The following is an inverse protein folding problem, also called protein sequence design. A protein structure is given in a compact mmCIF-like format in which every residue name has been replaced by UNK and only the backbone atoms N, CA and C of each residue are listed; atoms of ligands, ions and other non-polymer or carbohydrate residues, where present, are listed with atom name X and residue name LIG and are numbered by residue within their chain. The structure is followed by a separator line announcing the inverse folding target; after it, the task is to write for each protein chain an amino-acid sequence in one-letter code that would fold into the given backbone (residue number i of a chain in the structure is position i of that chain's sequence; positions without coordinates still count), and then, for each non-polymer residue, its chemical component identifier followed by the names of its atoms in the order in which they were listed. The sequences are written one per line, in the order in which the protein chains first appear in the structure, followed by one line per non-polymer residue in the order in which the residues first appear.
data_IF_509869164932
#
_entry.id   IF_509869164932
#
_cell.length_a   1.000
_cell.length_b   1.000
_cell.length_c   1.000
_cell.angle_alpha   90.00
_cell.angle_beta   90.00
_cell.angle_gamma   90.00
#
_symmetry.space_group_name_H-M   'P 1'
#
loop_
_entity.id
_entity.type
_entity.pdbx_description
1 polymer ?
#
# COMPACT_ATOMS: atom_id res chain seq x y z
N UNK A 1 5.04 -42.46 -26.04
CA UNK A 1 3.56 -41.85 -25.47
C UNK A 1 3.01 -40.53 -27.00
N UNK A 2 2.41 -40.88 -28.07
CA UNK A 2 2.94 -40.37 -29.43
C UNK A 2 1.57 -38.82 -29.10
N UNK A 3 2.54 -37.67 -29.21
CA UNK A 3 1.73 -36.43 -28.88
C UNK A 3 0.56 -35.97 -29.71
N UNK A 4 0.37 -36.96 -31.21
CA UNK A 4 -0.51 -36.96 -32.31
C UNK A 4 -1.84 -37.14 -31.40
N UNK A 5 -2.03 -38.51 -30.41
CA UNK A 5 -3.21 -39.09 -30.11
C UNK A 5 -3.67 -37.90 -28.47
N UNK A 6 -2.71 -36.98 -28.29
CA UNK A 6 -3.65 -35.77 -27.05
C UNK A 6 -3.72 -34.78 -28.08
N UNK A 7 -3.62 -34.45 -28.99
CA UNK A 7 -4.39 -32.87 -29.88
C UNK A 7 -5.72 -33.60 -30.78
N UNK A 8 -5.82 -34.87 -30.50
CA UNK A 8 -7.09 -35.46 -31.09
C UNK A 8 -8.43 -35.70 -30.05
N UNK A 9 -7.98 -35.70 -28.94
CA UNK A 9 -8.87 -35.97 -27.60
C UNK A 9 -8.64 -34.47 -27.12
N UNK A 10 -8.16 -33.90 -27.12
CA UNK A 10 -8.44 -32.31 -26.81
C UNK A 10 -9.63 -31.61 -28.14
N UNK A 11 -9.63 -31.93 -29.57
CA UNK A 11 -10.27 -31.51 -30.21
C UNK A 11 -12.02 -31.48 -30.08
N UNK A 12 -12.41 -33.36 -29.56
CA UNK A 12 -13.53 -33.56 -29.05
C UNK A 12 -14.20 -33.01 -27.75
N UNK A 13 -13.45 -32.58 -27.06
CA UNK A 13 -14.22 -31.60 -26.27
C UNK A 13 -14.32 -30.11 -26.18
N UNK A 14 -14.12 -29.96 -26.94
CA UNK A 14 -14.09 -28.16 -27.49
C UNK A 14 -15.49 -27.99 -28.58
N UNK A 15 -16.01 -29.05 -28.61
CA UNK A 15 -17.35 -28.89 -29.04
C UNK A 15 -18.39 -28.41 -28.77
N UNK A 16 -18.60 -28.31 -27.24
CA UNK A 16 -19.90 -28.11 -26.38
C UNK A 16 -19.77 -27.30 -25.46
N UNK A 17 -18.93 -26.15 -24.79
CA UNK A 17 -18.15 -25.35 -23.90
C UNK A 17 -18.45 -23.70 -24.70
N UNK A 18 -19.09 -23.36 -25.74
CA UNK A 18 -19.79 -22.22 -26.40
C UNK A 18 -20.51 -22.01 -25.28
N UNK A 19 -20.37 -21.38 -24.23
CA UNK A 19 -21.32 -21.02 -23.67
C UNK A 19 -20.78 -20.44 -21.96
N UNK A 20 -19.54 -19.83 -21.84
CA UNK A 20 -19.16 -18.95 -20.50
C UNK A 20 -19.04 -17.69 -21.05
N UNK A 21 -20.28 -17.26 -21.07
CA UNK A 21 -20.96 -15.60 -20.57
C UNK A 21 -19.32 -15.46 -20.17
N UNK A 22 -19.04 -14.57 -20.77
CA UNK A 22 -17.78 -13.43 -20.12
C UNK A 22 -18.66 -12.83 -18.40
N UNK A 23 -17.57 -13.60 -17.14
CA UNK A 23 -17.71 -13.17 -16.05
C UNK A 23 -17.28 -11.91 -16.46
N UNK A 24 -17.83 -10.75 -16.77
CA UNK A 24 -17.31 -9.63 -15.77
C UNK A 24 -17.22 -9.42 -14.53
N UNK A 25 -15.81 -10.15 -13.96
CA UNK A 25 -16.16 -9.52 -12.40
C UNK A 25 -15.95 -8.00 -12.43
N UNK A 26 -17.38 -7.51 -12.33
CA UNK A 26 -17.87 -6.51 -11.46
C UNK A 26 -16.84 -6.54 -9.90
N UNK A 27 -15.64 -5.89 -9.84
CA UNK A 27 -15.16 -5.79 -8.80
C UNK A 27 -16.48 -5.01 -8.23
N UNK A 28 -17.43 -4.66 -6.60
CA UNK A 28 -18.31 -4.09 -6.50
C UNK A 28 -16.89 -2.71 -6.04
N UNK A 29 -17.54 -1.54 -6.79
CA UNK A 29 -17.00 -0.14 -6.62
C UNK A 29 -18.05 0.39 -5.43
N UNK A 30 -18.63 -0.80 -4.70
CA UNK A 30 -19.04 -0.43 -3.69
C UNK A 30 -18.33 0.06 -2.29
N UNK A 31 -17.15 0.93 -2.07
CA UNK A 31 -16.47 1.50 -1.17
C UNK A 31 -17.51 1.62 -0.01
N UNK A 32 -17.73 0.84 0.85
CA UNK A 32 -18.52 1.18 2.21
C UNK A 32 -18.18 2.70 3.08
N UNK A 33 -18.28 3.61 2.98
CA UNK A 33 -17.79 5.01 3.39
C UNK A 33 -17.84 4.40 4.92
N UNK A 34 -16.63 4.31 5.32
CA UNK A 34 -16.75 3.77 6.58
C UNK A 34 -17.43 4.94 7.42
N UNK A 35 -18.25 4.91 7.69
CA UNK A 35 -18.82 6.09 8.98
C UNK A 35 -18.86 5.71 10.13
N UNK A 36 -17.95 6.69 10.73
CA UNK A 36 -17.63 6.98 12.34
C UNK A 36 -18.65 7.36 12.97
N UNK A 37 -19.28 7.03 13.79
CA UNK A 37 -19.93 7.08 14.82
C UNK A 37 -20.10 9.05 15.51
N UNK A 38 -20.74 9.24 15.49
CA UNK A 38 -20.51 10.59 16.32
C UNK A 38 -20.42 10.92 17.24
N UNK A 39 -20.63 9.44 18.57
CA UNK A 39 -19.81 9.55 19.98
C UNK A 39 -18.69 9.15 19.79
N UNK A 40 -17.97 9.87 21.08
CA UNK A 40 -16.23 9.39 20.99
C UNK A 40 -16.10 8.07 21.81
N UNK A 41 -17.26 7.55 22.95
CA UNK A 41 -17.08 5.92 23.24
C UNK A 41 -17.47 5.26 21.97
N UNK A 42 -18.12 5.43 21.53
CA UNK A 42 -18.70 4.61 20.35
C UNK A 42 -17.70 4.91 19.67
N UNK A 43 -16.78 5.88 19.05
CA UNK A 43 -15.62 5.77 18.07
C UNK A 43 -14.66 4.55 18.14
N UNK A 44 -14.38 5.04 19.60
CA UNK A 44 -13.47 4.42 19.74
C UNK A 44 -13.38 2.47 20.04
N UNK A 45 -14.70 2.65 20.22
CA UNK A 45 -15.01 0.62 20.31
C UNK A 45 -15.00 0.30 18.65
N UNK A 46 -15.58 0.62 17.64
CA UNK A 46 -15.40 1.26 15.99
C UNK A 46 -14.16 0.89 15.77
N UNK A 47 -13.55 1.98 16.22
CA UNK A 47 -11.67 1.71 15.81
C UNK A 47 -11.16 0.66 16.26
N UNK A 48 -10.96 0.20 17.80
CA UNK A 48 -10.57 -0.67 18.20
C UNK A 48 -11.31 -2.36 16.75
N UNK A 49 -12.40 -2.31 16.75
CA UNK A 49 -12.75 -3.36 15.91
C UNK A 49 -12.15 -3.52 14.32
N UNK A 50 -11.51 -2.25 13.91
CA UNK A 50 -10.86 -2.47 12.38
C UNK A 50 -9.79 -3.28 12.95
N UNK A 51 -9.08 -3.45 13.89
CA UNK A 51 -7.96 -3.93 14.11
C UNK A 51 -8.15 -5.37 14.72
N UNK A 52 -6.95 -6.55 14.03
CA UNK A 52 -7.27 -8.01 14.01
C UNK A 52 -6.53 -8.33 15.40
N UNK A 53 -6.35 -7.80 16.57
CA UNK A 53 -5.97 -7.78 17.63
C UNK A 53 -6.82 -8.91 18.35
N UNK A 54 -5.99 -10.35 18.75
CA UNK A 54 -6.59 -10.84 19.74
C UNK A 54 -7.44 -10.54 20.87
N UNK A 55 -8.72 -11.07 21.67
CA UNK A 55 -9.38 -10.66 22.40
C UNK A 55 -8.25 -11.19 23.64
N UNK A 56 -8.41 -9.77 24.46
CA UNK A 56 -7.83 -9.72 25.35
C UNK A 56 -6.80 -9.23 25.02
N UNK A 57 -6.32 -8.73 24.00
CA UNK A 57 -4.45 -8.29 23.74
C UNK A 57 -4.93 -6.84 23.70
N UNK A 58 -3.40 -5.73 24.63
CA UNK A 58 -3.68 -4.89 24.61
C UNK A 58 -2.21 -4.46 24.02
N UNK A 59 -2.52 -4.08 22.75
CA UNK A 59 -1.80 -3.46 21.99
C UNK A 59 -1.05 -2.01 22.58
N UNK A 60 0.50 -1.73 23.25
CA UNK A 60 0.65 -0.53 23.70
C UNK A 60 1.92 -0.08 22.78
N UNK A 61 2.37 -0.74 21.74
CA UNK A 61 3.75 -0.76 21.20
C UNK A 61 3.17 0.32 19.53
N UNK A 62 1.99 1.30 19.23
CA UNK A 62 1.68 1.31 18.15
C UNK A 62 3.03 2.16 17.30
N UNK A 63 3.25 2.84 18.13
CA UNK A 63 4.76 3.72 17.55
C UNK A 63 6.13 2.64 17.49
N UNK A 64 6.06 1.32 17.55
CA UNK A 64 6.93 0.36 16.79
C UNK A 64 6.86 0.40 15.18
N UNK A 65 5.83 -0.37 14.66
CA UNK A 65 5.38 -0.74 13.55
C UNK A 65 4.25 -0.64 13.01
N UNK A 66 3.77 -0.68 14.56
CA UNK A 66 2.13 -0.36 14.22
C UNK A 66 1.12 -1.64 14.10
N UNK A 67 -0.20 -1.59 13.32
CA UNK A 67 -0.64 -2.37 12.83
C UNK A 67 -2.09 -1.43 11.55
N UNK A 68 -2.18 -1.92 10.69
CA UNK A 68 -3.17 -1.21 9.95
C UNK A 68 -4.77 -1.66 10.11
N UNK A 69 -5.65 -0.63 9.87
CA UNK A 69 -7.02 -1.15 9.86
C UNK A 69 -7.19 -2.23 9.02
N UNK A 70 -8.19 -3.08 9.21
CA UNK A 70 -9.27 -4.00 8.45
C UNK A 70 -9.28 -3.41 6.96
N UNK A 71 -9.97 -2.29 6.86
CA UNK A 71 -10.29 -1.54 5.78
C UNK A 71 -8.93 -1.35 4.81
N UNK A 72 -7.97 -0.86 5.30
CA UNK A 72 -6.59 -0.78 4.72
C UNK A 72 -6.41 -2.16 4.15
N UNK A 73 -6.01 -3.03 4.85
CA UNK A 73 -5.48 -4.34 4.57
C UNK A 73 -6.45 -5.44 3.35
N UNK A 74 -7.63 -4.53 3.44
CA UNK A 74 -8.38 -5.48 2.25
C UNK A 74 -8.12 -4.58 1.10
N UNK A 75 -7.94 -3.08 1.06
CA UNK A 75 -7.82 -2.54 -0.43
C UNK A 75 -6.40 -3.14 -0.45
N UNK A 76 -5.47 -3.22 0.32
CA UNK A 76 -4.29 -3.79 -0.61
C UNK A 76 -3.74 -5.26 -0.70
N UNK A 77 -4.89 -5.88 0.00
CA UNK A 77 -5.47 -7.31 -0.86
C UNK A 77 -5.79 -7.60 -2.31
N UNK A 78 -6.69 -6.66 -2.36
CA UNK A 78 -7.94 -6.37 -3.20
C UNK A 78 -6.74 -5.73 -4.48
N UNK A 79 -5.86 -4.62 -4.16
CA UNK A 79 -4.99 -4.41 -5.44
C UNK A 79 -3.90 -5.28 -5.78
N UNK A 80 -3.26 -6.41 -4.61
CA UNK A 80 -2.38 -7.37 -5.24
C UNK A 80 -3.06 -8.31 -6.49
N UNK A 81 -4.42 -8.77 -6.30
CA UNK A 81 -5.70 -9.60 -7.09
C UNK A 81 -5.54 -9.19 -8.28
N UNK A 82 -5.63 -7.94 -8.39
CA UNK A 82 -6.18 -7.20 -9.78
C UNK A 82 -4.70 -6.99 -10.08
N UNK A 83 -3.94 -6.69 -9.58
CA UNK A 83 -2.33 -7.23 -10.55
C UNK A 83 -1.83 -7.95 -11.20
N UNK A 84 -2.65 -9.21 -10.11
CA UNK A 84 -2.17 -10.80 -10.72
C UNK A 84 -3.03 -10.99 -11.95
N UNK A 85 -4.38 -10.27 -11.50
CA UNK A 85 -5.38 -11.06 -12.73
C UNK A 85 -5.54 -10.43 -14.12
N UNK A 86 -4.58 -9.08 -14.08
CA UNK A 86 -4.22 -8.50 -15.51
C UNK A 86 -2.48 -7.76 -15.33
N UNK A 87 -1.26 -8.53 -15.44
CA UNK A 87 -0.09 -8.04 -15.20
C UNK A 87 0.30 -6.85 -16.31
N UNK A 88 0.34 -5.49 -16.07
CA UNK A 88 0.57 -4.31 -16.48
C UNK A 88 2.28 -3.77 -16.14
N UNK A 89 2.89 -2.92 -16.89
CA UNK A 89 3.78 -2.37 -16.09
C UNK A 89 3.97 -1.49 -15.04
N UNK A 90 2.11 -1.50 -14.23
CA UNK A 90 1.84 -1.13 -13.14
C UNK A 90 2.12 0.73 -13.09
N UNK A 91 2.47 1.96 -14.08
CA UNK A 91 2.69 3.13 -14.20
C UNK A 91 2.04 3.56 -14.05
N UNK A 92 1.03 3.76 -13.24
CA UNK A 92 -0.28 4.74 -13.27
C UNK A 92 0.29 6.02 -12.56
N UNK A 93 0.75 6.98 -13.03
CA UNK A 93 1.32 8.24 -13.32
C UNK A 93 -0.19 9.54 -12.63
N UNK A 94 -1.10 9.17 -13.04
CA UNK A 94 -2.14 9.79 -12.58
C UNK A 94 -2.70 9.58 -10.98
N UNK A 95 -3.10 8.03 -10.78
CA UNK A 95 -2.86 7.68 -9.40
C UNK A 95 -1.98 8.34 -8.68
N UNK A 96 -0.73 7.96 -8.83
CA UNK A 96 0.38 8.41 -7.82
C UNK A 96 0.10 9.95 -8.06
N UNK A 97 -0.06 11.01 -8.44
CA UNK A 97 -0.38 12.32 -8.54
C UNK A 97 -1.22 12.62 -7.90
N UNK A 98 -2.41 11.88 -8.36
CA UNK A 98 -3.61 12.03 -7.33
C UNK A 98 -3.52 11.64 -5.82
N UNK A 99 -2.77 10.94 -5.56
CA UNK A 99 -2.45 10.30 -4.18
C UNK A 99 -1.40 11.29 -3.75
N UNK A 100 -0.47 11.91 -4.49
CA UNK A 100 0.39 13.24 -3.99
C UNK A 100 -0.47 14.71 -3.39
N UNK A 101 -1.35 14.58 -4.31
CA UNK A 101 -2.31 15.75 -3.66
C UNK A 101 -3.22 15.50 -2.60
N UNK A 102 -3.98 14.50 -2.07
CA UNK A 102 -4.05 14.20 -1.26
C UNK A 102 -3.28 14.52 -0.05
N UNK A 103 -1.89 13.37 -0.20
CA UNK A 103 -1.11 13.61 1.21
C UNK A 103 -0.80 15.25 1.33
N UNK A 104 -0.35 15.81 0.38
CA UNK A 104 -0.15 17.79 0.53
C UNK A 104 -1.45 18.34 1.45
N UNK A 105 -2.41 17.92 1.09
CA UNK A 105 -3.69 18.25 1.82
C UNK A 105 -3.57 17.75 2.94
N UNK A 106 -3.38 16.69 3.93
CA UNK A 106 -3.05 16.44 5.13
C UNK A 106 -2.05 16.76 5.83
N UNK A 107 -0.85 17.12 5.07
CA UNK A 107 0.36 18.14 6.04
C UNK A 107 0.62 19.44 5.89
N UNK A 108 -0.67 20.16 5.02
CA UNK A 108 -1.15 21.35 5.19
C UNK A 108 -1.34 22.49 4.60
N UNK A 109 -1.69 23.22 4.53
CA UNK A 109 -1.57 24.61 3.74
C UNK A 109 0.20 24.95 3.61
N UNK A 110 0.09 25.42 1.88
CA UNK A 110 0.94 25.73 0.91
C UNK A 110 2.43 24.46 0.67
N UNK A 111 2.29 23.27 1.21
CA UNK A 111 2.62 21.97 0.34
C UNK A 111 2.30 21.66 -0.71
N UNK A 112 2.85 21.71 -1.30
CA UNK A 112 2.85 21.38 -3.07
C UNK A 112 2.77 19.43 -3.42
N UNK A 113 1.93 18.79 -4.23
CA UNK A 113 1.92 17.84 -4.00
C UNK A 113 3.66 17.51 -5.33
N UNK A 114 4.13 18.46 -5.80
CA UNK A 114 5.30 18.44 -6.62
C UNK A 114 6.56 17.84 -5.46
N UNK A 115 6.23 18.88 -4.23
CA UNK A 115 7.27 18.53 -2.84
C UNK A 115 7.40 16.91 -2.39
N UNK A 116 6.91 16.36 -2.72
CA UNK A 116 6.30 15.49 -1.75
C UNK A 116 7.17 13.90 -2.65
N UNK A 117 7.89 13.38 -1.73
CA UNK A 117 8.60 12.00 -2.39
C UNK A 117 7.75 10.92 -1.56
N UNK A 118 7.27 9.79 -2.51
CA UNK A 118 6.98 8.68 -1.40
C UNK A 118 7.83 7.77 -1.57
N UNK A 119 8.55 7.13 -0.56
CA UNK A 119 9.41 6.35 -0.70
C UNK A 119 8.95 5.30 0.48
N UNK A 120 9.47 3.93 0.86
CA UNK A 120 8.84 2.87 1.33
C UNK A 120 9.23 2.63 2.92
N UNK A 121 10.10 3.29 3.57
CA UNK A 121 10.55 3.92 4.85
C UNK A 121 10.90 4.87 5.24
N UNK A 122 11.00 5.50 6.24
CA UNK A 122 11.92 6.53 7.18
C UNK A 122 13.20 6.44 6.51
N UNK A 123 14.08 4.99 7.25
CA UNK A 123 15.18 4.68 6.79
C UNK A 123 15.86 4.80 5.41
N UNK A 124 15.05 4.70 4.68
CA UNK A 124 14.88 4.71 2.76
C UNK A 124 15.54 6.70 2.44
N UNK A 125 14.32 7.33 3.15
CA UNK A 125 14.06 8.97 3.14
C UNK A 125 15.13 9.24 3.32
N UNK A 126 15.82 8.60 4.77
CA UNK A 126 16.55 9.67 5.23
C UNK A 126 18.23 8.85 4.57
N UNK A 127 18.29 7.73 3.76
CA UNK A 127 19.80 7.68 3.36
C UNK A 127 19.71 8.46 1.92
N UNK A 128 18.59 8.00 1.42
CA UNK A 128 18.11 9.33 -0.10
C UNK A 128 19.03 10.80 0.16
N UNK A 129 18.71 11.10 0.81
CA UNK A 129 18.98 12.54 1.64
C UNK A 129 20.46 12.37 1.89
N UNK A 130 21.25 12.06 3.07
CA UNK A 130 22.71 11.94 3.03
C UNK A 130 23.50 11.65 2.10
N UNK A 131 22.92 11.12 0.70
CA UNK A 131 23.74 10.32 0.03
C UNK A 131 23.84 10.91 -0.90
N UNK A 132 22.83 12.37 -1.06
CA UNK A 132 22.70 13.39 -2.15
C UNK A 132 23.32 14.58 -1.96
N UNK A 133 23.72 14.45 -0.26
CA UNK A 133 24.48 16.02 -0.13
C UNK A 133 26.06 16.27 -0.72
N UNK A 134 26.51 16.76 -0.89
CA UNK A 134 27.49 17.41 -1.94
C UNK A 134 28.76 18.15 -0.81
N UNK A 135 28.93 16.92 0.34
CA UNK A 135 29.85 17.54 1.06
C UNK A 135 31.41 18.06 0.62
N UNK A 136 32.13 18.83 1.08
CA UNK A 136 33.42 19.26 0.62
C UNK A 136 34.40 18.58 2.07
N UNK A 137 35.57 19.01 1.42
CA UNK A 137 36.45 18.61 2.60
C UNK A 137 36.29 20.26 3.83
N UNK A 138 36.01 19.81 4.94
CA UNK A 138 35.92 20.38 6.45
C UNK A 138 33.94 21.03 6.09
N UNK A 139 33.20 20.22 5.40
CA UNK A 139 31.86 20.42 6.17
C UNK A 139 31.59 19.37 6.78
N UNK A 140 30.92 19.45 8.06
CA UNK A 140 29.95 19.07 9.15
C UNK A 140 28.77 18.61 9.19
N UNK A 141 27.98 17.57 9.21
CA UNK A 141 27.11 16.99 9.87
C UNK A 141 27.26 17.00 11.20
N UNK A 142 25.81 18.25 11.59
CA UNK A 142 25.64 18.41 13.19
C UNK A 142 23.92 17.51 13.20
N UNK A 143 24.32 16.55 13.90
CA UNK A 143 22.99 15.91 14.62
C UNK A 143 22.70 15.41 15.92
N UNK A 144 21.50 15.54 16.54
CA UNK A 144 21.89 15.30 18.26
C UNK A 144 21.80 14.09 18.84
N UNK A 145 22.17 13.42 19.67
CA UNK A 145 22.12 12.13 20.16
C UNK A 145 21.02 11.49 20.54
N UNK A 146 20.25 11.66 19.83
CA UNK A 146 18.63 11.22 20.39
C UNK A 146 18.34 10.63 18.55
N UNK A 147 19.50 10.80 18.16
CA UNK A 147 18.79 10.64 16.75
C UNK A 147 18.10 8.80 16.51
N UNK A 148 17.54 8.33 15.79
CA UNK A 148 17.01 7.09 15.48
C UNK A 148 18.44 5.92 14.57
N UNK A 149 18.45 5.26 14.58
CA UNK A 149 19.83 4.17 13.75
C UNK A 149 20.01 4.40 12.28
N UNK A 150 18.70 4.78 11.81
CA UNK A 150 18.73 4.79 10.81
C UNK A 150 19.48 6.30 9.64
N UNK A 151 20.04 7.28 10.57
CA UNK A 151 20.50 8.38 10.61
C UNK A 151 21.88 8.41 11.10
N UNK A 152 22.54 7.38 12.23
CA UNK A 152 23.58 7.66 13.00
C UNK A 152 24.39 6.72 12.32
N UNK A 153 23.78 5.04 11.43
CA UNK A 153 24.96 4.18 10.94
C UNK A 153 25.46 4.47 9.49
N UNK A 154 24.82 5.35 8.75
CA UNK A 154 25.47 5.91 7.16
C UNK A 154 26.55 7.30 7.59
N UNK A 155 25.99 7.40 8.57
CA UNK A 155 27.29 9.17 8.78
C UNK A 155 27.91 8.93 9.22
#
# INVERSE_FOLDING_TARGET
MKRKKFIAAFGLLAGSSLAMTGRTFSYPGNRSVFRLPDGEEDLWKVVREEFSFPEGYTYLNTGGIGSVPRHVRSLVSDEWFRLESNPAPGHDLNRWNALKKDVAKLLGPGVEASEIALVSSATEGINIIINVLQLARGDEVITSLHEHPALNIPL
#
